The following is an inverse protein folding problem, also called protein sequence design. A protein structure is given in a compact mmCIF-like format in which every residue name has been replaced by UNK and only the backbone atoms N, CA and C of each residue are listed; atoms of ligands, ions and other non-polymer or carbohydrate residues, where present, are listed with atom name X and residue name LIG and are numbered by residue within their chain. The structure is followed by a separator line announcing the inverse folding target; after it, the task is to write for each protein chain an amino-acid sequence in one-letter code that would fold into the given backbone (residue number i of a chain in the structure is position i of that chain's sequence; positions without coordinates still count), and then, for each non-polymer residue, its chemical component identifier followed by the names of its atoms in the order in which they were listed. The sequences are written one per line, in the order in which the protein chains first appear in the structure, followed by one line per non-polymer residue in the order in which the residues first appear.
data_IF_583959415668
#
_entry.id   IF_583959415668
#
_cell.length_a   1.000
_cell.length_b   1.000
_cell.length_c   1.000
_cell.angle_alpha   90.00
_cell.angle_beta   90.00
_cell.angle_gamma   90.00
#
_symmetry.space_group_name_H-M   'P 1'
#
loop_
_entity.id
_entity.type
_entity.pdbx_description
1 polymer ?
#
# COMPACT_ATOMS: atom_id res chain seq x y z
N UNK A 1 1.61 11.32 -9.19
CA UNK A 1 0.53 11.22 -8.68
C UNK A 1 1.12 11.10 -6.95
N UNK A 2 0.06 11.99 -6.34
CA UNK A 2 -0.24 11.70 -4.40
C UNK A 2 -0.74 10.67 -4.40
N UNK A 3 -0.83 9.65 -3.39
CA UNK A 3 -1.70 8.53 -2.77
C UNK A 3 -2.09 9.46 -1.55
N UNK A 4 -3.51 9.76 -1.61
CA UNK A 4 -4.59 9.94 -0.71
C UNK A 4 -4.82 9.00 0.35
N UNK A 5 -3.76 9.13 1.46
CA UNK A 5 -3.80 8.28 2.48
C UNK A 5 -4.86 8.71 3.47
N UNK A 6 -5.68 8.18 4.47
CA UNK A 6 -5.50 8.99 5.30
C UNK A 6 -4.56 8.79 6.59
N UNK A 7 -4.70 9.62 7.55
CA UNK A 7 -3.55 9.92 8.75
C UNK A 7 -3.64 8.78 9.18
N UNK A 8 -4.67 7.95 9.81
CA UNK A 8 -4.29 6.63 10.26
C UNK A 8 -3.71 5.19 9.92
N UNK A 9 -3.77 5.00 8.55
CA UNK A 9 -2.99 3.88 7.47
C UNK A 9 -1.76 4.68 7.41
N UNK A 10 -1.58 5.92 7.18
CA UNK A 10 -0.20 6.60 7.09
C UNK A 10 0.90 6.60 8.10
N UNK A 11 0.15 6.04 9.16
CA UNK A 11 0.28 5.89 10.81
C UNK A 11 1.48 4.01 11.06
N UNK A 12 -0.16 3.94 9.94
CA UNK A 12 0.19 2.22 10.43
C UNK A 12 1.22 1.74 8.96
N UNK A 13 1.27 2.48 8.02
CA UNK A 13 2.40 2.03 7.21
C UNK A 13 3.69 2.26 7.37
N UNK A 14 4.03 3.87 8.45
CA UNK A 14 4.94 4.27 9.06
C UNK A 14 5.88 3.31 10.10
N UNK A 15 4.81 2.78 10.64
CA UNK A 15 4.88 1.66 12.22
C UNK A 15 5.29 0.17 11.43
N UNK A 16 4.65 -0.14 10.10
CA UNK A 16 4.99 -1.54 9.51
C UNK A 16 6.56 -1.24 8.98
N UNK A 17 6.79 -0.05 8.22
CA UNK A 17 8.41 0.07 7.70
C UNK A 17 9.53 0.31 8.79
N UNK A 18 9.21 0.82 9.86
CA UNK A 18 10.18 0.62 10.90
C UNK A 18 10.26 -0.88 11.71
N UNK A 19 9.36 -1.92 11.78
CA UNK A 19 9.53 -2.94 12.03
C UNK A 19 10.22 -3.71 10.57
N UNK A 20 9.93 -2.99 9.61
CA UNK A 20 10.74 -3.82 8.46
C UNK A 20 12.30 -3.55 8.33
N UNK A 21 12.30 -2.41 8.52
CA UNK A 21 13.76 -2.11 8.61
C UNK A 21 14.29 -2.70 9.79
N UNK A 22 14.29 -3.11 11.02
CA UNK A 22 14.56 -3.88 12.00
C UNK A 22 14.61 -5.23 12.03
N UNK A 23 13.46 -6.06 11.12
CA UNK A 23 14.13 -7.02 10.34
C UNK A 23 15.14 -7.56 9.30
N UNK A 24 15.11 -6.63 8.59
CA UNK A 24 16.28 -6.43 7.63
C UNK A 24 17.62 -6.04 7.62
N UNK A 25 18.14 -5.76 9.28
CA UNK A 25 18.97 -4.62 9.30
C UNK A 25 19.51 -3.61 8.54
N UNK A 26 18.30 -2.87 8.22
CA UNK A 26 18.44 -1.18 7.23
C UNK A 26 18.06 -0.18 8.31
N UNK A 27 19.28 0.95 7.93
CA UNK A 27 18.68 2.26 9.05
C UNK A 27 17.25 2.38 8.74
N UNK A 28 16.76 2.25 7.72
CA UNK A 28 15.49 2.92 7.40
C UNK A 28 14.69 2.32 6.23
N UNK A 29 13.69 2.32 6.58
CA UNK A 29 12.69 1.58 4.82
C UNK A 29 12.06 2.61 4.82
N UNK A 30 11.65 3.21 3.93
CA UNK A 30 10.83 4.77 3.30
C UNK A 30 9.36 3.86 2.96
N UNK A 31 8.47 4.94 3.58
CA UNK A 31 6.98 4.50 3.02
C UNK A 31 6.71 4.33 1.21
N UNK A 32 7.74 5.29 1.02
CA UNK A 32 7.48 5.68 -0.62
C UNK A 32 8.22 4.49 -1.28
N UNK A 33 9.16 3.68 -0.60
CA UNK A 33 9.56 2.60 -1.24
C UNK A 33 8.69 1.58 -1.20
N UNK A 34 8.20 1.42 0.32
CA UNK A 34 7.16 0.44 -0.24
C UNK A 34 6.06 0.17 -0.16
N UNK A 35 5.76 1.72 -1.19
CA UNK A 35 4.68 1.67 -2.16
C UNK A 35 5.02 1.41 -2.97
N UNK A 36 6.25 1.90 -3.52
CA UNK A 36 6.69 1.66 -5.01
C UNK A 36 7.08 0.23 -5.40
N UNK A 37 7.57 -0.52 -4.58
CA UNK A 37 8.03 -2.39 -4.40
C UNK A 37 6.96 -2.75 -4.39
N UNK A 38 5.74 -2.40 -3.75
CA UNK A 38 4.61 -3.21 -3.73
C UNK A 38 3.74 -3.02 -5.24
N UNK A 39 3.91 -1.95 -5.90
CA UNK A 39 3.33 -1.61 -7.13
C UNK A 39 4.21 -2.65 -7.99
N UNK A 40 5.46 -3.11 -8.02
CA UNK A 40 6.20 -3.44 -8.95
C UNK A 40 5.90 -4.72 -8.71
N UNK A 41 6.24 -5.94 -7.52
CA UNK A 41 5.02 -6.64 -7.30
C UNK A 41 3.61 -6.86 -8.36
N UNK A 42 2.71 -5.99 -7.91
CA UNK A 42 1.23 -5.85 -8.28
C UNK A 42 1.24 -5.80 -9.52
N UNK A 43 2.40 -5.62 -10.70
CA UNK A 43 2.06 -5.72 -12.13
C UNK A 43 2.45 -7.15 -12.64
N UNK A 44 3.10 -7.52 -12.04
CA UNK A 44 3.77 -8.88 -12.58
C UNK A 44 3.37 -10.20 -12.16
N UNK A 45 2.29 -9.76 -10.99
CA UNK A 45 1.82 -10.93 -10.19
C UNK A 45 0.24 -10.85 -10.48
N UNK A 46 -0.78 -11.38 -11.26
CA UNK A 46 -1.78 -11.79 -11.95
C UNK A 46 -2.85 -11.84 -10.79
N UNK A 47 -2.59 -12.96 -9.72
CA UNK A 47 -3.36 -13.47 -8.98
C UNK A 47 -3.66 -12.21 -7.92
N UNK A 48 -2.71 -11.62 -7.24
CA UNK A 48 -2.87 -10.41 -6.45
C UNK A 48 -3.47 -9.03 -7.12
N UNK A 49 -3.15 -8.95 -8.78
CA UNK A 49 -4.00 -8.22 -9.40
C UNK A 49 -5.71 -8.36 -9.57
N UNK A 50 -5.76 -9.68 -9.38
CA UNK A 50 -7.27 -10.38 -9.36
C UNK A 50 -8.00 -10.20 -8.18
N UNK A 51 -7.13 -10.35 -6.86
CA UNK A 51 -7.62 -9.97 -5.54
C UNK A 51 -7.82 -8.32 -4.90
N UNK A 52 -6.56 -7.71 -5.63
CA UNK A 52 -7.30 -6.14 -5.41
C UNK A 52 -8.31 -5.83 -6.54
N UNK A 53 -8.78 -6.34 -7.29
CA UNK A 53 -9.50 -5.85 -8.64
C UNK A 53 -11.30 -6.82 -7.60
N UNK A 54 -10.94 -7.83 -7.44
CA UNK A 54 -12.07 -8.13 -6.04
C UNK A 54 -12.47 -7.50 -4.97
N UNK A 55 -11.44 -7.10 -4.47
CA UNK A 55 -11.43 -5.49 -3.36
C UNK A 55 -11.98 -4.93 -3.87
N UNK A 56 -11.83 -4.17 -4.92
CA UNK A 56 -12.29 -2.81 -5.00
C UNK A 56 -13.67 -2.54 -5.54
N UNK A 57 -13.93 -4.27 -6.40
CA UNK A 57 -15.39 -4.42 -6.26
C UNK A 57 -16.51 -4.58 -5.38
N UNK A 58 -15.87 -4.49 -3.91
CA UNK A 58 -16.32 -4.96 -2.47
C UNK A 58 -16.70 -3.66 -1.80
N UNK A 59 -15.29 -2.93 -1.83
CA UNK A 59 -15.02 -1.35 -1.19
C UNK A 59 -15.38 -0.38 -1.50
N UNK A 60 -15.92 -0.49 -3.34
CA UNK A 60 -16.63 0.12 -4.24
C UNK A 60 -15.62 1.50 -4.58
N UNK A 61 -14.71 1.20 -4.46
CA UNK A 61 -13.25 2.05 -5.45
C UNK A 61 -13.85 2.99 -5.88
N UNK A 62 -13.17 3.89 -5.40
CA UNK A 62 -13.20 5.44 -5.13
C UNK A 62 -14.97 6.35 -5.17
N UNK A 63 -15.66 5.89 -5.64
CA UNK A 63 -16.88 5.93 -5.86
C UNK A 63 -18.04 6.67 -4.81
N UNK A 64 -17.11 6.47 -3.55
CA UNK A 64 -17.79 7.55 -2.11
C UNK A 64 -17.26 8.72 -2.48
N UNK A 65 -16.80 9.40 -3.70
CA UNK A 65 -16.68 10.54 -3.23
C UNK A 65 -17.13 11.66 -3.66
N UNK A 66 -18.59 11.20 -4.31
CA UNK A 66 -19.56 12.36 -4.62
C UNK A 66 -21.10 11.43 -4.37
N UNK A 67 -21.38 11.79 -2.39
CA UNK A 67 -22.52 12.28 -1.95
C UNK A 67 -22.21 13.07 -1.08
#
# INVERSE_FOLDING_TARGET
MTVNMPPVDHRKLKLWSAQAAADLDLPEVAAAEVLRTLWEIAVDDDDLQDRIRQRLLTSGGSLRSRR
#
